data_IF_481691312340
#
_entry.id   IF_481691312340
#
_cell.length_a   1.000
_cell.length_b   1.000
_cell.length_c   1.000
_cell.angle_alpha   90.00
_cell.angle_beta   90.00
_cell.angle_gamma   90.00
#
_symmetry.space_group_name_H-M   'P 1'
#
loop_
_entity.id
_entity.type
_entity.pdbx_description
1 polymer ?
#
# COMPACT_ATOMS: atom_id res chain seq x y z
N UNK A 1 12.02 16.59 -3.49
CA UNK A 1 11.61 15.38 -4.43
C UNK A 1 10.35 14.95 -4.02
N UNK A 2 9.79 13.89 -4.84
CA UNK A 2 8.23 13.66 -4.06
C UNK A 2 8.17 12.73 -3.57
N UNK A 3 7.66 12.61 -2.35
CA UNK A 3 7.29 11.57 -1.51
C UNK A 3 6.65 10.31 -2.12
N UNK A 4 6.12 10.07 -3.04
CA UNK A 4 5.70 9.34 -4.31
C UNK A 4 6.24 8.53 -4.78
N UNK A 5 7.67 9.39 -5.15
CA UNK A 5 9.10 8.72 -6.19
C UNK A 5 9.71 7.88 -5.66
N UNK A 6 9.89 8.87 -3.93
CA UNK A 6 10.18 8.16 -2.78
C UNK A 6 10.14 6.59 -2.85
N UNK A 7 8.52 6.01 -2.22
CA UNK A 7 7.81 5.38 -1.93
C UNK A 7 7.67 4.23 -3.01
N UNK A 8 7.68 4.76 -4.10
CA UNK A 8 7.73 3.48 -5.50
C UNK A 8 9.41 2.98 -5.98
N UNK A 9 10.45 3.84 -5.45
CA UNK A 9 11.44 3.67 -5.04
C UNK A 9 11.63 2.17 -3.87
N UNK A 10 11.08 2.43 -2.65
CA UNK A 10 11.08 1.63 -1.82
C UNK A 10 10.88 0.26 -2.28
N UNK A 11 8.86 0.29 -2.97
CA UNK A 11 8.48 -0.72 -3.38
C UNK A 11 9.28 -1.71 -4.49
N UNK A 12 10.05 -1.07 -4.95
CA UNK A 12 10.90 -1.64 -6.10
C UNK A 12 12.02 -2.70 -5.95
N UNK A 13 12.31 -2.60 -4.44
CA UNK A 13 13.21 -2.66 -4.04
C UNK A 13 12.53 -4.10 -2.94
N UNK A 14 11.88 -4.18 -2.74
CA UNK A 14 11.18 -5.24 -2.08
C UNK A 14 11.48 -6.93 -2.84
N UNK A 15 11.92 -7.73 -1.88
CA UNK A 15 11.55 -9.04 -2.34
C UNK A 15 9.94 -9.40 -2.12
N UNK A 16 9.81 -11.07 -2.87
CA UNK A 16 8.61 -11.64 -2.83
C UNK A 16 7.84 -11.52 -1.27
N UNK A 17 8.76 -11.75 -0.94
CA UNK A 17 8.53 -12.03 0.44
C UNK A 17 8.22 -10.80 1.50
N UNK A 18 9.01 -9.61 1.30
CA UNK A 18 8.95 -8.49 1.81
C UNK A 18 7.38 -7.72 1.01
N UNK A 19 7.27 -8.12 -0.17
CA UNK A 19 6.28 -7.97 -0.84
C UNK A 19 4.88 -8.10 -0.36
N UNK A 20 4.44 -9.31 0.41
CA UNK A 20 3.55 -9.93 0.95
C UNK A 20 3.38 -9.75 2.18
N UNK A 21 4.62 -9.33 2.90
CA UNK A 21 4.08 -8.69 4.23
C UNK A 21 3.61 -7.29 4.15
N UNK A 22 4.11 -6.46 3.44
CA UNK A 22 3.80 -4.63 3.26
C UNK A 22 2.08 -4.64 3.03
N UNK A 23 1.87 -5.68 1.79
CA UNK A 23 0.59 -6.07 0.88
C UNK A 23 -0.40 -6.34 2.29
N UNK A 24 -0.38 -6.92 3.27
CA UNK A 24 -1.14 -7.70 4.37
C UNK A 24 -0.94 -5.96 5.60
N UNK A 25 -0.02 -5.57 5.59
CA UNK A 25 -0.20 -4.67 6.65
C UNK A 25 -0.54 -3.24 6.25
N UNK A 26 -0.39 -2.88 5.01
CA UNK A 26 -1.19 -1.84 3.82
C UNK A 26 -2.54 -2.55 3.82
N UNK A 27 -3.34 -3.79 3.69
CA UNK A 27 -4.49 -4.20 3.50
C UNK A 27 -5.33 -3.95 5.36
N UNK A 28 -4.60 -4.04 6.32
CA UNK A 28 -5.06 -4.36 7.38
C UNK A 28 -5.66 -2.45 7.94
N UNK A 29 -4.34 -1.82 7.32
CA UNK A 29 -4.39 -0.27 7.69
C UNK A 29 -5.40 0.14 6.98
N UNK A 30 -5.59 0.05 6.04
CA UNK A 30 -7.07 0.36 5.04
C UNK A 30 -8.19 -0.39 5.84
N UNK A 31 -8.40 -1.59 6.33
CA UNK A 31 -9.27 -1.68 7.32
C UNK A 31 -9.47 -1.41 8.27
N UNK A 32 -8.66 -0.93 9.41
CA UNK A 32 -8.82 0.20 10.47
C UNK A 32 -9.04 1.38 9.94
N UNK A 33 -8.93 2.20 8.75
CA UNK A 33 -8.89 3.54 9.03
C UNK A 33 -10.72 3.64 8.23
N UNK A 34 -11.56 2.35 7.13
CA UNK A 34 -12.60 2.00 7.21
C UNK A 34 -13.43 2.30 8.69
N UNK A 35 -13.08 1.17 9.81
CA UNK A 35 -13.37 1.65 10.84
C UNK A 35 -13.70 2.91 11.58
N UNK A 36 -12.61 3.44 11.40
CA UNK A 36 -12.57 4.85 12.32
C UNK A 36 -13.11 5.57 10.82
N UNK A 37 -13.54 5.85 10.22
CA UNK A 37 -14.57 6.37 9.19
C UNK A 37 -16.08 6.13 9.69
N UNK A 38 -16.23 4.79 9.45
CA UNK A 38 -17.41 4.57 10.49
C UNK A 38 -17.90 5.17 11.83
N UNK A 39 -16.51 5.60 12.76
CA UNK A 39 -16.92 6.42 14.15
C UNK A 39 -16.56 7.46 13.87
N UNK A 40 -16.76 8.11 12.28
CA UNK A 40 -16.28 9.60 12.07
C UNK A 40 -15.48 10.49 12.56
N UNK A 41 -14.51 9.14 12.76
CA UNK A 41 -13.07 10.37 13.33
C UNK A 41 -12.32 10.50 12.14
N UNK A 42 -12.24 10.29 10.95
CA UNK A 42 -11.20 10.87 9.66
C UNK A 42 -12.79 11.83 8.93
N UNK A 43 -11.70 12.71 9.18
CA UNK A 43 -12.13 13.94 8.46
C UNK A 43 -11.46 14.01 7.11
N UNK A 44 -10.50 13.44 6.52
CA UNK A 44 -10.19 13.90 5.45
C UNK A 44 -9.54 12.55 4.50
N UNK A 45 -10.12 12.02 3.35
CA UNK A 45 -10.21 11.08 2.32
C UNK A 45 -9.27 10.77 1.92
N UNK A 46 -8.04 11.42 1.65
CA UNK A 46 -6.95 11.35 1.67
C UNK A 46 -6.19 10.49 1.56
N UNK A 47 -5.79 9.99 2.91
CA UNK A 47 -5.42 8.74 3.82
C UNK A 47 -5.76 7.41 3.06
N UNK A 48 -7.15 7.14 2.59
CA UNK A 48 -8.00 6.11 1.73
C UNK A 48 -7.53 6.11 0.39
N UNK A 49 -7.43 6.97 -0.54
CA UNK A 49 -6.93 6.90 -1.44
C UNK A 49 -5.09 6.73 -1.76
N UNK A 50 -4.62 7.06 -1.05
CA UNK A 50 -2.80 6.79 -1.12
C UNK A 50 -2.92 5.75 0.08
N UNK A 51 -3.20 5.03 0.33
CA UNK A 51 -3.41 3.64 0.72
C UNK A 51 -3.55 2.44 0.05
N UNK A 52 -4.70 2.99 -0.72
CA UNK A 52 -5.37 2.09 -2.19
C UNK A 52 -4.08 2.35 -3.02
N UNK A 53 -3.24 3.37 -3.44
CA UNK A 53 -2.55 3.86 -4.36
C UNK A 53 -1.73 3.36 -3.78
N UNK A 54 -1.24 2.49 -2.81
CA UNK A 54 0.10 2.30 -2.33
C UNK A 54 0.46 0.45 -2.48
N UNK A 55 -1.25 -0.01 -1.84
CA UNK A 55 -1.88 -1.57 -2.35
C UNK A 55 -1.33 -1.85 -3.26
N UNK A 56 -2.05 -1.08 -4.94
CA UNK A 56 -1.96 -1.06 -6.19
C UNK A 56 -0.47 -1.51 -6.38
N UNK A 57 0.20 -0.52 -5.98
CA UNK A 57 1.77 -0.46 -6.57
C UNK A 57 2.40 -1.28 -5.99
N UNK A 58 2.18 -2.05 -4.57
CA UNK A 58 2.58 -3.22 -4.20
C UNK A 58 2.31 -4.42 -4.68
N UNK A 59 0.89 -4.77 -5.12
CA UNK A 59 0.45 -6.03 -5.83
C UNK A 59 1.08 -5.58 -7.50
N UNK A 60 1.27 -4.88 -7.92
CA UNK A 60 1.80 -4.72 -9.11
C UNK A 60 3.31 -4.94 -9.05
N UNK A 61 4.37 -4.74 -8.27
CA UNK A 61 5.15 -4.92 -8.31
C UNK A 61 5.63 -6.38 -7.94
N UNK A 62 4.40 -7.26 -7.05
CA UNK A 62 5.06 -8.67 -6.75
C UNK A 62 4.33 -9.19 -7.96
N UNK A 63 3.44 -8.79 -8.46
CA UNK A 63 2.87 -9.72 -9.70
C UNK A 63 4.19 -9.72 -10.96
N UNK A 64 5.20 -8.94 -10.75
CA UNK A 64 6.44 -8.42 -12.00
C UNK A 64 7.13 -9.60 -11.12
N UNK A 65 7.53 -9.47 -10.40
CA UNK A 65 8.06 -10.44 -9.67
C UNK A 65 8.37 -11.81 -9.94
N UNK A 66 6.93 -12.22 -9.67
CA UNK A 66 6.31 -13.98 -10.28
C UNK A 66 6.13 -13.73 -11.32
N UNK A 67 5.97 -12.97 -12.22
CA UNK A 67 6.14 -13.37 -13.77
C UNK A 67 7.62 -13.62 -14.03
N UNK A 68 8.39 -13.00 -13.41
CA UNK A 68 10.28 -13.38 -13.70
C UNK A 68 10.74 -14.48 -13.17
N UNK A 69 9.70 -15.32 -12.37
CA UNK A 69 10.27 -16.27 -11.59
C UNK A 69 10.24 -17.36 -12.79
#
# INVERSE_FOLDING_TARGET
MSKVRERKKQIQEFTASEAHRELKDLRMKLFNLRLQQQRGEIKNNRVFTQTRKDIARVLHHLTQLEAEA
#
